data_IF_149060130880
#
_entry.id   IF_149060130880
#
_cell.length_a   1.000
_cell.length_b   1.000
_cell.length_c   1.000
_cell.angle_alpha   90.00
_cell.angle_beta   90.00
_cell.angle_gamma   90.00
#
_symmetry.space_group_name_H-M   'P 1'
#
loop_
_entity.id
_entity.type
_entity.pdbx_description
1 polymer ?
#
# COMPACT_ATOMS: atom_id res chain seq x y z
N UNK A 1 27.23 10.14 -2.48
CA UNK A 1 26.97 10.57 -3.65
C UNK A 1 25.73 11.88 -3.95
N UNK A 2 25.70 11.92 -4.79
CA UNK A 2 24.78 13.63 -5.33
C UNK A 2 24.06 13.11 -6.25
N UNK A 3 22.95 13.29 -6.17
CA UNK A 3 21.96 13.89 -7.27
C UNK A 3 21.91 15.22 -7.72
N UNK A 4 22.14 15.64 -9.07
CA UNK A 4 22.12 16.63 -9.35
C UNK A 4 20.61 17.60 -10.25
N UNK A 5 20.85 18.56 -10.20
CA UNK A 5 19.92 19.28 -11.03
C UNK A 5 18.90 18.48 -11.78
N UNK A 6 18.07 18.38 -10.23
CA UNK A 6 16.47 17.75 -10.63
C UNK A 6 15.14 18.86 -9.45
N UNK A 7 14.00 18.62 -9.96
CA UNK A 7 13.36 18.73 -9.41
C UNK A 7 12.86 18.55 -8.57
N UNK A 8 13.08 19.19 -7.25
CA UNK A 8 12.84 18.09 -5.47
C UNK A 8 11.64 18.47 -5.27
N UNK A 9 10.63 17.23 -4.97
CA UNK A 9 9.36 16.95 -4.64
C UNK A 9 9.48 16.63 -3.12
N UNK A 10 9.77 17.52 -2.41
CA UNK A 10 9.35 17.00 -0.95
C UNK A 10 7.96 17.26 -0.67
N UNK A 11 6.71 16.31 -0.16
CA UNK A 11 5.58 16.58 0.38
C UNK A 11 4.78 17.17 1.08
N UNK A 12 5.94 18.03 2.29
CA UNK A 12 5.90 19.29 3.17
C UNK A 12 6.53 20.51 2.40
N UNK A 13 7.57 20.73 1.84
CA UNK A 13 8.55 21.71 1.85
C UNK A 13 7.84 22.23 0.10
N UNK A 14 7.67 21.48 -0.53
CA UNK A 14 6.87 21.71 -1.88
C UNK A 14 7.97 21.54 -2.91
N UNK A 15 7.86 21.87 -4.42
CA UNK A 15 8.76 21.90 -4.99
C UNK A 15 9.97 22.66 -5.82
N UNK A 16 10.82 22.51 -5.82
CA UNK A 16 12.07 23.27 -5.76
C UNK A 16 13.12 22.48 -6.63
N UNK A 17 13.92 23.41 -7.61
CA UNK A 17 15.27 22.97 -8.59
C UNK A 17 16.45 22.74 -7.45
N UNK A 18 17.12 21.66 -7.76
CA UNK A 18 18.25 22.12 -6.65
C UNK A 18 18.91 20.22 -6.84
N UNK A 19 19.90 20.17 -5.74
CA UNK A 19 20.55 19.09 -5.96
C UNK A 19 20.91 18.47 -4.44
N UNK A 20 21.24 17.16 -4.55
CA UNK A 20 20.54 16.51 -2.76
C UNK A 20 21.70 15.36 -2.93
N UNK A 21 22.65 15.51 -1.58
CA UNK A 21 23.97 15.11 -1.14
C UNK A 21 23.24 14.20 -0.22
N UNK A 22 24.06 12.83 -0.72
CA UNK A 22 23.45 11.80 0.50
C UNK A 22 24.99 11.13 0.70
N UNK A 23 25.14 10.79 2.47
CA UNK A 23 26.26 10.36 2.90
C UNK A 23 25.54 8.94 3.40
N UNK A 24 26.29 8.00 3.72
CA UNK A 24 26.15 6.78 4.62
C UNK A 24 24.51 6.94 4.60
N UNK A 25 23.92 6.65 3.45
CA UNK A 25 22.60 6.12 3.66
C UNK A 25 21.45 7.34 3.93
N UNK A 26 21.59 8.81 4.08
CA UNK A 26 20.98 10.15 4.43
C UNK A 26 21.20 11.06 3.84
N UNK A 27 20.39 11.92 3.24
CA UNK A 27 19.82 12.95 2.83
C UNK A 27 20.99 13.80 4.19
N UNK A 28 22.16 14.90 3.15
CA UNK A 28 22.94 15.06 4.23
C UNK A 28 22.78 16.81 4.22
N UNK A 29 22.62 17.05 2.81
CA UNK A 29 22.06 18.60 2.15
C UNK A 29 21.66 18.39 1.09
N UNK A 30 20.24 19.19 1.40
CA UNK A 30 19.64 19.89 0.48
C UNK A 30 19.88 21.23 0.09
N UNK A 31 20.01 21.44 -1.34
CA UNK A 31 20.71 22.42 -1.90
C UNK A 31 19.62 23.00 -3.04
N UNK A 32 18.89 24.14 -2.95
CA UNK A 32 18.39 24.89 -3.76
C UNK A 32 18.92 25.85 -4.44
N UNK A 33 18.78 25.78 -5.59
CA UNK A 33 19.60 26.10 -6.81
C UNK A 33 19.03 26.19 -8.30
N UNK A 34 18.33 27.36 -8.83
CA UNK A 34 18.32 27.92 -9.95
C UNK A 34 18.41 27.08 -10.94
N UNK A 35 18.05 25.79 -11.81
CA UNK A 35 18.57 24.84 -12.91
C UNK A 35 17.11 24.73 -13.73
N UNK A 36 18.19 23.84 -14.80
CA UNK A 36 16.99 23.53 -15.96
C UNK A 36 16.97 21.66 -15.60
N UNK A 37 15.89 21.27 -14.56
CA UNK A 37 16.01 19.78 -13.86
C UNK A 37 16.09 18.75 -15.29
N UNK A 38 16.62 18.10 -14.79
CA UNK A 38 16.92 16.69 -15.89
C UNK A 38 16.28 15.45 -15.58
N UNK A 39 15.21 15.67 -14.38
CA UNK A 39 14.16 14.62 -14.06
C UNK A 39 13.58 15.19 -12.72
N UNK A 40 12.44 14.37 -12.32
CA UNK A 40 11.57 14.58 -11.22
C UNK A 40 12.24 14.03 -9.72
N UNK A 41 12.73 14.30 -8.24
CA UNK A 41 12.92 13.55 -7.26
C UNK A 41 12.34 13.55 -6.58
N UNK A 42 11.44 12.40 -6.19
CA UNK A 42 10.47 12.18 -4.96
C UNK A 42 10.32 11.12 -3.95
N UNK A 43 10.74 11.17 -2.53
CA UNK A 43 10.41 9.95 -1.88
C UNK A 43 10.37 8.96 -2.64
N UNK A 44 10.83 7.69 -2.18
CA UNK A 44 10.94 6.55 -2.54
C UNK A 44 9.23 6.08 -2.34
N UNK A 45 8.98 5.61 -3.29
CA UNK A 45 7.33 4.99 -3.00
C UNK A 45 7.64 3.67 -2.16
N UNK A 46 5.82 3.54 -1.10
CA UNK A 46 5.53 3.21 -0.46
C UNK A 46 4.19 2.32 -0.62
N UNK A 47 4.24 1.01 -0.86
CA UNK A 47 2.80 0.15 -1.26
C UNK A 47 2.76 -0.77 -0.21
N UNK A 48 1.73 -0.43 1.02
CA UNK A 48 1.12 -0.85 1.73
C UNK A 48 0.30 -2.04 1.88
N UNK A 49 0.16 -2.46 0.71
CA UNK A 49 -0.70 -3.45 0.01
C UNK A 49 -0.41 -4.24 -1.29
N UNK A 50 0.32 -5.47 -1.42
CA UNK A 50 0.53 -5.82 -2.14
C UNK A 50 0.92 -7.71 -2.14
N UNK A 51 0.08 -8.39 -2.45
CA UNK A 51 0.14 -9.67 -2.57
C UNK A 51 1.36 -10.56 -3.27
N UNK A 52 1.52 -10.23 -4.66
CA UNK A 52 2.51 -10.68 -5.51
C UNK A 52 3.19 -9.74 -6.93
N UNK A 53 4.19 -9.98 -7.51
CA UNK A 53 4.04 -9.60 -8.95
C UNK A 53 5.34 -10.40 -9.01
N UNK A 54 5.33 -10.83 -10.74
CA UNK A 54 6.35 -11.23 -11.37
C UNK A 54 6.24 -12.33 -11.35
N UNK A 55 5.19 -13.76 -10.81
CA UNK A 55 4.89 -14.67 -10.46
C UNK A 55 5.10 -15.18 -8.86
N UNK A 56 6.19 -14.28 -8.65
CA UNK A 56 5.93 -14.25 -6.88
C UNK A 56 5.17 -13.44 -5.92
N UNK A 57 5.10 -14.39 -4.66
CA UNK A 57 3.67 -14.45 -4.32
C UNK A 57 3.95 -14.11 -2.53
N UNK A 58 3.42 -13.52 -1.45
CA UNK A 58 3.66 -13.70 -0.59
C UNK A 58 2.99 -14.74 0.35
N UNK A 59 2.61 -15.62 -0.22
CA UNK A 59 1.75 -17.14 0.32
C UNK A 59 2.71 -17.87 -0.03
N UNK A 60 3.51 -17.46 -0.86
CA UNK A 60 5.11 -18.46 -0.91
C UNK A 60 6.25 -17.85 -0.32
N UNK A 61 6.36 -16.85 0.01
CA UNK A 61 7.06 -16.05 1.16
C UNK A 61 8.39 -15.56 -0.34
N UNK A 62 7.84 -15.30 -1.19
CA UNK A 62 9.02 -14.67 -2.46
C UNK A 62 9.52 -13.89 -2.19
N UNK A 63 9.10 -12.88 -1.06
CA UNK A 63 9.98 -11.61 -0.84
C UNK A 63 11.06 -11.06 -1.45
N UNK A 64 12.36 -11.72 -1.37
CA UNK A 64 13.27 -11.07 -2.41
C UNK A 64 12.99 -11.01 -4.19
N UNK A 65 12.21 -12.22 -4.58
CA UNK A 65 11.46 -11.80 -5.76
C UNK A 65 11.31 -11.09 -6.10
N UNK A 66 10.26 -10.38 -4.79
CA UNK A 66 9.06 -9.14 -5.45
C UNK A 66 9.83 -8.45 -4.83
N UNK A 67 10.87 -8.16 -4.02
CA UNK A 67 11.63 -6.99 -3.66
C UNK A 67 12.81 -6.58 -5.03
N UNK A 68 12.73 -7.53 -5.70
CA UNK A 68 13.87 -7.04 -6.84
C UNK A 68 13.08 -6.74 -8.10
N UNK A 69 12.27 -7.21 -8.30
CA UNK A 69 11.24 -6.14 -9.19
C UNK A 69 10.98 -4.78 -8.63
N UNK A 70 10.18 -4.90 -7.39
CA UNK A 70 9.70 -3.41 -6.96
C UNK A 70 10.65 -2.16 -7.21
N UNK A 71 11.80 -2.71 -7.16
CA UNK A 71 12.93 -1.68 -7.52
C UNK A 71 12.46 -0.46 -8.94
N UNK A 72 12.33 -1.73 -9.52
CA UNK A 72 12.06 -1.14 -10.76
C UNK A 72 10.96 -0.30 -10.83
N UNK A 73 10.00 -0.24 -10.04
CA UNK A 73 8.61 0.75 -9.97
C UNK A 73 8.83 1.64 -8.96
N UNK A 74 10.04 1.93 -8.41
CA UNK A 74 10.55 2.84 -8.01
C UNK A 74 10.35 2.64 -6.19
N UNK A 75 9.99 1.78 -5.72
CA UNK A 75 9.64 0.80 -4.16
C UNK A 75 10.32 0.59 -3.54
N UNK A 76 10.23 1.69 -2.52
CA UNK A 76 11.95 1.36 -1.45
C UNK A 76 11.06 0.96 -0.08
N UNK A 77 9.41 0.65 -0.42
CA UNK A 77 8.89 0.32 1.32
C UNK A 77 7.52 -0.58 0.49
N UNK A 78 8.07 -1.31 1.18
CA UNK A 78 6.20 -2.64 0.93
C UNK A 78 5.87 -3.76 2.18
N UNK A 79 4.63 -3.48 2.40
CA UNK A 79 3.97 -4.91 3.14
C UNK A 79 3.84 -5.73 2.40
N UNK A 80 4.61 -7.02 2.25
CA UNK A 80 3.84 -8.25 1.99
C UNK A 80 2.34 -8.74 2.39
N UNK A 81 1.33 -8.61 1.49
CA UNK A 81 -0.11 -8.74 2.12
C UNK A 81 -0.52 -10.34 1.99
N UNK A 82 -0.87 -10.88 2.61
CA UNK A 82 -1.47 -11.98 3.07
C UNK A 82 -2.94 -12.18 2.51
N UNK A 83 -3.67 -13.33 2.18
CA UNK A 83 -4.87 -13.86 1.86
C UNK A 83 -5.43 -14.44 3.18
N UNK A 84 -6.97 -14.45 3.65
CA UNK A 84 -7.24 -15.56 4.23
C UNK A 84 -7.01 -17.11 3.96
N UNK A 85 -6.07 -17.25 5.28
CA UNK A 85 -5.53 -18.58 5.32
C UNK A 85 -5.52 -19.43 6.30
N UNK A 86 -5.36 -20.52 6.69
CA UNK A 86 -5.00 -21.25 8.11
C UNK A 86 -4.12 -20.63 9.10
N UNK A 87 -4.70 -20.69 10.40
CA UNK A 87 -4.17 -20.18 11.48
C UNK A 87 -2.28 -20.73 11.32
N UNK A 88 -1.93 -21.97 10.76
CA UNK A 88 -0.61 -22.67 10.49
C UNK A 88 0.33 -22.05 9.24
N UNK A 89 -0.87 -21.78 7.98
CA UNK A 89 -0.21 -20.57 7.78
C UNK A 89 0.18 -19.69 7.65
N UNK A 90 -0.54 -18.93 8.30
CA UNK A 90 -0.13 -17.68 8.64
C UNK A 90 1.03 -17.48 10.24
N UNK A 91 0.93 -18.60 10.73
CA UNK A 91 2.36 -18.29 11.64
C UNK A 91 3.39 -18.65 10.93
N UNK A 92 4.01 -19.76 9.84
CA UNK A 92 4.47 -19.66 9.20
C UNK A 92 5.12 -18.53 8.03
N UNK A 93 4.14 -18.42 7.51
CA UNK A 93 4.46 -17.17 6.68
C UNK A 93 5.13 -15.76 7.59
N UNK A 94 4.88 -15.68 9.12
CA UNK A 94 5.08 -14.64 9.47
C UNK A 94 6.95 -15.34 10.32
N UNK A 95 6.80 -16.37 10.36
CA UNK A 95 8.10 -16.84 10.97
C UNK A 95 9.01 -16.45 9.85
N UNK A 96 8.95 -16.81 8.63
CA UNK A 96 9.83 -16.76 6.93
C UNK A 96 10.10 -15.06 7.43
N UNK A 97 8.84 -14.48 6.92
CA UNK A 97 9.00 -12.90 7.00
C UNK A 97 10.27 -12.34 7.85
N UNK A 98 10.21 -12.47 8.95
CA UNK A 98 10.95 -12.20 10.25
C UNK A 98 12.25 -12.80 9.86
N UNK A 99 12.50 -13.83 9.74
CA UNK A 99 13.74 -14.40 9.37
C UNK A 99 14.03 -13.67 8.11
N UNK A 100 13.45 -13.48 7.27
CA UNK A 100 14.16 -12.53 5.92
C UNK A 100 14.20 -11.11 6.25
N UNK A 101 13.48 -10.49 7.16
CA UNK A 101 14.22 -8.89 7.49
C UNK A 101 15.22 -9.11 8.48
N UNK A 102 15.77 -9.83 9.15
CA UNK A 102 16.33 -10.08 10.04
C UNK A 102 18.03 -10.62 9.41
N UNK A 103 17.87 -11.64 8.18
CA UNK A 103 18.61 -11.72 7.41
C UNK A 103 19.12 -10.67 6.52
N UNK A 104 18.41 -9.47 6.17
CA UNK A 104 18.23 -9.17 5.24
C UNK A 104 18.32 -7.03 5.46
N UNK A 105 18.97 -6.69 6.70
CA UNK A 105 18.59 -5.22 7.60
C UNK A 105 18.10 -4.25 6.61
N UNK A 106 18.63 -4.40 4.92
CA UNK A 106 18.29 -3.25 3.95
C UNK A 106 17.08 -3.55 3.41
N UNK A 107 16.58 -4.63 3.77
CA UNK A 107 15.60 -5.28 2.77
C UNK A 107 14.16 -3.73 2.69
N UNK A 108 13.43 -3.84 1.47
CA UNK A 108 12.23 -3.21 1.35
C UNK A 108 11.17 -3.60 1.86
N UNK A 109 11.23 -5.31 2.75
CA UNK A 109 10.00 -5.29 3.32
C UNK A 109 10.00 -5.01 4.55
N UNK A 110 9.01 -3.80 4.60
CA UNK A 110 8.45 -3.26 6.43
C UNK A 110 7.95 -4.69 7.05
N UNK A 111 7.67 -5.68 6.71
CA UNK A 111 6.79 -6.10 7.09
C UNK A 111 5.44 -6.84 6.32
N UNK A 112 5.00 -7.82 7.26
CA UNK A 112 3.13 -8.30 6.73
C UNK A 112 2.15 -7.25 6.42
N UNK A 113 1.12 -7.16 6.31
CA UNK A 113 0.00 -6.57 6.26
C UNK A 113 -1.16 -8.23 5.93
N UNK A 114 -1.73 -8.58 7.21
CA UNK A 114 -2.87 -9.28 7.04
C UNK A 114 -3.71 -9.07 6.77
N UNK A 115 -4.23 -9.27 5.48
CA UNK A 115 -5.39 -9.05 4.71
C UNK A 115 -6.64 -10.03 4.58
N UNK A 116 -7.35 -10.21 5.95
CA UNK A 116 -8.24 -10.85 6.77
C UNK A 116 -7.32 -12.33 8.14
N UNK A 117 -7.86 -12.67 8.12
CA UNK A 117 -8.91 -13.62 7.87
C UNK A 117 -10.34 -13.38 8.38
N UNK A 118 -10.13 -12.06 9.05
CA UNK A 118 -11.23 -11.89 10.30
C UNK A 118 -11.80 -10.83 9.46
N UNK A 119 -12.68 -11.22 8.12
CA UNK A 119 -13.34 -10.17 6.96
C UNK A 119 -14.63 -10.94 7.08
N UNK A 120 -16.11 -9.98 7.01
CA UNK A 120 -17.01 -10.29 5.99
C UNK A 120 -17.24 -11.70 5.20
N UNK A 121 -18.17 -12.56 5.04
CA UNK A 121 -18.03 -13.88 4.25
C UNK A 121 -18.90 -13.01 2.98
N UNK A 122 -19.63 -12.33 3.79
CA UNK A 122 -20.93 -11.08 2.34
C UNK A 122 -19.62 -10.68 1.18
N UNK A 123 -18.63 -9.92 2.10
CA UNK A 123 -17.61 -9.34 0.91
C UNK A 123 -16.39 -9.68 1.06
N UNK A 124 -16.24 -11.16 1.15
CA UNK A 124 -15.07 -11.82 0.80
C UNK A 124 -14.20 -11.61 -0.36
N UNK A 125 -14.97 -11.04 -1.32
CA UNK A 125 -13.99 -11.44 -2.36
C UNK A 125 -13.46 -12.22 -3.26
N UNK A 126 -11.56 -12.09 -3.09
CA UNK A 126 -11.39 -13.35 -3.68
C UNK A 126 -10.62 -13.75 -2.22
N UNK A 127 -11.34 -14.29 -1.39
CA UNK A 127 -10.58 -14.95 -0.10
C UNK A 127 -11.76 -16.27 0.33
N UNK A 128 -10.60 -17.18 0.35
CA UNK A 128 -11.46 -18.64 0.28
C UNK A 128 -12.61 -18.29 1.76
N UNK A 129 -13.46 -18.42 1.25
CA UNK A 129 -14.55 -18.57 2.87
C UNK A 129 -14.15 -19.84 3.51
N UNK A 130 -13.40 -21.18 3.37
CA UNK A 130 -13.38 -21.83 4.43
C UNK A 130 -12.17 -21.14 5.43
N UNK A 131 -11.45 -20.14 5.21
CA UNK A 131 -10.29 -19.22 5.99
C UNK A 131 -11.29 -17.90 6.96
N UNK A 132 -12.41 -17.94 6.42
CA UNK A 132 -12.35 -16.65 7.23
C UNK A 132 -13.54 -16.89 8.97
N UNK A 133 -13.36 -16.44 10.03
CA UNK A 133 -13.30 -16.69 11.12
C UNK A 133 -13.15 -15.54 11.78
N UNK A 134 -14.47 -15.11 12.93
CA UNK A 134 -13.85 -14.40 13.68
C UNK A 134 -12.45 -14.29 14.42
N UNK A 135 -11.90 -13.54 14.85
CA UNK A 135 -10.73 -13.55 15.87
C UNK A 135 -10.33 -14.08 17.13
N UNK A 136 -9.50 -14.67 17.88
CA UNK A 136 -9.60 -15.79 18.84
C UNK A 136 -8.89 -15.16 19.72
N UNK A 137 -8.81 -15.28 21.09
CA UNK A 137 -7.33 -14.94 21.70
C UNK A 137 -5.94 -15.90 21.50
N UNK A 138 -6.32 -16.86 20.99
CA UNK A 138 -5.03 -17.68 21.03
C UNK A 138 -3.96 -17.02 19.47
N UNK A 139 -4.70 -16.78 18.15
CA UNK A 139 -4.33 -16.29 17.40
C UNK A 139 -4.08 -14.62 17.41
N UNK A 140 -4.26 -13.51 18.35
CA UNK A 140 -4.14 -12.72 18.56
C UNK A 140 -2.65 -12.66 19.43
N UNK A 141 -2.04 -13.58 20.13
CA UNK A 141 -1.04 -14.02 20.68
C UNK A 141 0.00 -14.15 19.85
N UNK A 142 -0.19 -14.66 18.92
CA UNK A 142 0.80 -14.92 17.72
C UNK A 142 1.16 -13.56 17.05
N UNK A 143 -0.02 -12.63 16.66
CA UNK A 143 0.02 -11.54 15.98
C UNK A 143 0.86 -10.30 16.49
N UNK A 144 2.69 -10.49 16.11
CA UNK A 144 3.51 -9.46 16.55
C UNK A 144 4.35 -9.11 15.73
N UNK A 145 5.48 -9.10 15.71
CA UNK A 145 6.85 -8.37 14.69
C UNK A 145 6.64 -9.99 13.85
N UNK A 146 6.62 -9.93 12.48
CA UNK A 146 6.04 -8.45 11.80
C UNK A 146 5.03 -8.61 11.58
N UNK A 147 4.14 -8.19 11.51
CA UNK A 147 2.80 -8.11 11.49
C UNK A 147 2.94 -6.25 11.46
N UNK A 148 2.61 -5.68 10.52
CA UNK A 148 2.27 -3.91 10.52
C UNK A 148 1.17 -3.55 10.49
N UNK A 149 0.63 -4.13 9.59
CA UNK A 149 -1.43 -3.67 9.34
C UNK A 149 -2.24 -5.24 9.17
N UNK A 150 -3.40 -5.39 9.19
CA UNK A 150 -4.56 -5.61 9.86
C UNK A 150 -5.53 -5.42 9.17
N UNK A 151 -6.21 -5.82 7.94
CA UNK A 151 -7.47 -5.78 7.48
C UNK A 151 -8.45 -6.62 7.93
N UNK A 152 -9.52 -5.58 8.49
CA UNK A 152 -10.89 -6.30 8.98
C UNK A 152 -12.37 -5.75 9.05
N UNK A 153 -13.40 -6.49 9.49
CA UNK A 153 -14.63 -6.07 9.09
C UNK A 153 -14.94 -5.47 10.25
N UNK A 154 -15.32 -4.43 10.92
CA UNK A 154 -16.14 -4.25 12.20
C UNK A 154 -16.94 -5.05 12.88
N UNK A 155 -17.88 -5.73 11.71
CA UNK A 155 -19.45 -6.33 12.53
C UNK A 155 -18.96 -7.37 12.74
N UNK A 156 -17.58 -8.04 12.40
CA UNK A 156 -17.71 -9.20 12.87
C UNK A 156 -17.36 -9.84 14.25
N UNK A 157 -17.99 -11.08 14.52
CA UNK A 157 -17.77 -11.89 15.75
C UNK A 157 -16.63 -11.39 16.82
N UNK A 158 -16.70 -10.66 17.73
CA UNK A 158 -15.31 -10.68 18.72
C UNK A 158 -14.52 -10.01 17.98
N UNK A 159 -14.54 -8.69 16.80
CA UNK A 159 -13.75 -8.03 16.40
C UNK A 159 -12.86 -6.95 17.37
N UNK A 160 -13.21 -6.44 18.58
CA UNK A 160 -12.98 -5.40 19.49
C UNK A 160 -11.82 -6.28 20.15
N UNK A 161 -11.56 -7.31 19.98
CA UNK A 161 -10.46 -7.80 20.37
C UNK A 161 -9.34 -7.59 19.62
N UNK A 162 -9.49 -7.44 18.44
CA UNK A 162 -8.36 -6.87 17.42
C UNK A 162 -7.86 -5.68 18.10
N UNK A 163 -8.71 -4.45 18.79
CA UNK A 163 -7.92 -3.01 19.45
C UNK A 163 -6.50 -3.62 20.09
N UNK A 164 -6.37 -4.46 21.04
CA UNK A 164 -5.01 -5.28 21.66
C UNK A 164 -4.16 -4.81 20.49
N UNK A 165 -4.21 -4.89 19.33
CA UNK A 165 -2.91 -4.70 18.29
C UNK A 165 -2.71 -3.38 18.12
N UNK A 166 -3.24 -2.32 18.28
CA UNK A 166 -3.31 -0.99 18.32
C UNK A 166 -1.86 -0.85 18.95
N UNK A 167 -1.96 -1.13 20.72
CA UNK A 167 -0.93 -0.99 21.51
C UNK A 167 0.07 -1.91 21.41
N UNK A 168 0.52 -2.44 20.22
CA UNK A 168 0.96 -3.42 19.86
C UNK A 168 2.04 -2.27 18.65
N UNK A 169 1.25 -1.46 18.04
CA UNK A 169 1.71 -0.32 16.80
C UNK A 169 0.99 -0.95 15.51
N UNK A 170 0.24 -2.20 15.76
CA UNK A 170 -0.04 -2.41 14.64
C UNK A 170 -1.32 -1.67 13.76
N UNK A 171 -1.12 -1.46 12.58
CA UNK A 171 -1.87 -0.31 11.95
C UNK A 171 -3.51 -1.26 11.47
N UNK A 172 -4.52 -0.90 11.70
CA UNK A 172 -5.91 -1.72 11.94
C UNK A 172 -6.28 -1.21 10.65
N UNK A 173 -7.12 -1.53 10.07
CA UNK A 173 -7.86 -1.11 8.59
C UNK A 173 -8.99 -1.65 8.62
N UNK A 174 -9.81 -0.99 8.21
CA UNK A 174 -11.36 -1.39 8.35
C UNK A 174 -11.61 -2.34 6.97
N UNK A 175 -11.87 -3.25 6.75
CA UNK A 175 -12.34 -3.48 5.01
C UNK A 175 -12.85 -4.86 5.07
N UNK A 176 -13.39 -5.64 3.34
CA UNK A 176 -14.13 -6.44 3.44
C UNK A 176 -15.54 -6.88 4.14
N UNK A 177 -16.36 -6.06 4.18
CA UNK A 177 -16.93 -5.31 5.22
C UNK A 177 -18.72 -4.79 4.95
N UNK A 178 -19.73 -5.43 5.76
CA UNK A 178 -20.98 -4.82 5.55
C UNK A 178 -21.16 -3.56 6.59
N UNK A 179 -20.59 -3.22 7.46
CA UNK A 179 -20.37 -2.19 8.71
C UNK A 179 -21.49 -1.05 8.45
N UNK A 180 -22.23 -1.04 9.46
CA UNK A 180 -23.04 0.20 9.78
C UNK A 180 -22.23 1.78 10.11
N UNK A 181 -22.47 2.60 9.69
CA UNK A 181 -21.86 4.02 9.87
C UNK A 181 -21.25 4.05 11.50
N UNK A 182 -22.30 3.38 12.79
CA UNK A 182 -22.29 3.44 14.07
C UNK A 182 -21.30 2.31 14.35
N UNK A 183 -21.41 0.85 13.88
CA UNK A 183 -20.31 -0.33 13.33
C UNK A 183 -18.82 0.21 13.53
N UNK A 184 -18.89 1.20 12.87
CA UNK A 184 -17.11 1.26 12.16
C UNK A 184 -16.63 3.04 13.36
N UNK A 185 -17.25 3.39 13.66
CA UNK A 185 -17.60 4.48 14.72
C UNK A 185 -16.78 3.55 16.33
N UNK A 186 -17.04 2.81 16.47
CA UNK A 186 -16.93 2.51 17.82
C UNK A 186 -15.23 2.16 17.88
N UNK A 187 -14.75 1.55 16.21
CA UNK A 187 -13.31 1.28 15.56
C UNK A 187 -12.72 2.54 15.57
N UNK A 188 -13.14 3.79 14.97
CA UNK A 188 -13.06 4.90 15.01
C UNK A 188 -12.51 5.68 16.20
N UNK A 189 -13.49 5.40 17.15
CA UNK A 189 -12.66 6.14 18.45
C UNK A 189 -11.68 5.40 19.32
N UNK A 190 -11.67 4.24 18.72
CA UNK A 190 -10.03 3.64 19.20
C UNK A 190 -8.92 3.90 18.46
N UNK A 191 -9.07 4.80 17.31
CA UNK A 191 -8.27 5.25 16.51
C UNK A 191 -7.70 4.33 15.69
N UNK A 192 -8.70 3.38 15.12
CA UNK A 192 -8.92 2.62 13.49
C UNK A 192 -9.08 4.02 12.42
N UNK A 193 -8.61 4.53 11.85
CA UNK A 193 -8.52 5.42 10.63
C UNK A 193 -8.21 5.56 9.28
N UNK A 194 -8.00 3.66 8.83
CA UNK A 194 -7.85 3.69 7.44
C UNK A 194 -8.98 2.84 6.43
N UNK A 195 -9.49 2.43 6.05
CA UNK A 195 -10.46 1.91 4.80
C UNK A 195 -9.26 0.81 3.99
N UNK A 196 -9.49 -0.23 3.73
CA UNK A 196 -8.55 -0.97 2.49
C UNK A 196 -9.30 -0.75 1.35
N UNK A 197 -8.40 -0.71 0.38
CA UNK A 197 -9.26 -0.70 -1.12
C UNK A 197 -10.09 0.15 -1.35
N UNK A 198 -10.39 1.10 -0.75
CA UNK A 198 -11.95 1.98 -0.86
C UNK A 198 -11.99 2.44 -2.57
N UNK A 199 -13.76 2.24 -2.42
CA UNK A 199 -14.43 0.85 -2.06
C UNK A 199 -15.21 -0.24 -2.21
N UNK A 200 -14.08 -0.80 -2.60
CA UNK A 200 -14.00 -2.06 -2.97
C UNK A 200 -14.24 -3.31 -2.19
N UNK A 201 -15.04 -4.40 -1.91
CA UNK A 201 -15.58 -5.38 -1.16
C UNK A 201 -16.21 -4.46 0.71
N UNK A 202 -16.80 -3.01 0.62
CA UNK A 202 -17.45 -2.77 0.88
C UNK A 202 -18.91 -3.07 0.75
N UNK A 203 -19.83 -2.11 1.55
CA UNK A 203 -21.44 -1.84 1.64
C UNK A 203 -21.47 -0.45 1.04
N UNK A 204 -21.63 -0.80 -0.14
CA UNK A 204 -22.10 0.84 -0.77
C UNK A 204 -23.06 1.35 -0.37
N UNK A 205 -22.59 2.98 -0.14
CA UNK A 205 -23.10 4.64 0.28
C UNK A 205 -25.03 4.13 -0.05
N UNK A 206 -25.46 4.30 0.94
CA UNK A 206 -27.04 4.20 0.60
C UNK A 206 -27.58 5.65 1.70
N UNK A 207 -28.46 6.37 0.87
CA UNK A 207 -28.91 7.84 1.57
C UNK A 207 -29.38 8.15 3.03
N UNK A 208 -30.02 6.79 3.31
CA UNK A 208 -30.19 6.32 4.38
C UNK A 208 -29.80 5.87 6.12
N UNK A 209 -28.58 5.07 5.41
CA UNK A 209 -27.48 4.77 6.07
C UNK A 209 -26.20 4.61 5.18
N UNK A 210 -24.99 5.56 5.47
CA UNK A 210 -24.26 5.33 4.91
C UNK A 210 -22.94 4.51 4.41
N UNK A 211 -23.17 3.50 5.82
CA UNK A 211 -22.05 2.73 6.36
C UNK A 211 -20.75 2.88 5.94
N UNK A 212 -19.90 2.26 6.09
CA UNK A 212 -18.11 2.22 6.32
C UNK A 212 -17.94 3.24 5.07
N UNK A 213 -18.61 3.07 3.63
CA UNK A 213 -18.42 3.76 2.50
C UNK A 213 -18.06 5.01 2.84
N UNK A 214 -19.49 5.48 3.54
CA UNK A 214 -19.83 7.15 3.59
C UNK A 214 -19.07 7.28 5.08
N UNK A 215 -18.72 6.74 5.98
CA UNK A 215 -17.76 6.78 6.91
C UNK A 215 -16.25 7.40 6.66
N UNK A 216 -16.04 6.90 5.84
CA UNK A 216 -14.70 7.20 4.79
C UNK A 216 -15.09 8.32 4.63
N UNK A 217 -15.95 8.46 3.54
CA UNK A 217 -15.79 9.88 2.86
C UNK A 217 -16.18 11.08 3.36
N UNK A 218 -16.69 10.65 4.80
CA UNK A 218 -17.26 11.83 5.44
C UNK A 218 -16.16 12.56 6.79
N UNK A 219 -15.10 11.36 7.52
CA UNK A 219 -14.32 11.84 8.49
C UNK A 219 -13.19 12.05 7.64
N UNK A 220 -12.46 13.21 7.87
CA UNK A 220 -11.53 13.86 6.78
C UNK A 220 -9.94 13.27 7.36
N UNK A 221 -9.97 12.37 8.77
CA UNK A 221 -8.70 11.83 9.36
C UNK A 221 -8.56 10.42 9.01
N UNK A 222 -9.58 9.85 8.23
CA UNK A 222 -9.43 8.29 7.90
C UNK A 222 -8.78 8.42 6.51
N UNK A 223 -7.80 7.71 6.33
CA UNK A 223 -7.28 7.27 5.16
C UNK A 223 -7.64 6.74 4.14
N UNK A 224 -7.73 6.52 2.96
CA UNK A 224 -8.41 5.78 2.41
C UNK A 224 -7.37 4.94 1.20
N UNK A 225 -7.00 3.35 0.87
CA UNK A 225 -6.28 2.90 -0.13
C UNK A 225 -7.33 3.05 -1.48
N UNK A 226 -6.55 3.31 -2.41
CA UNK A 226 -7.44 3.47 -4.07
C UNK A 226 -6.45 2.27 -4.74
N UNK A 227 -7.05 1.85 -5.61
CA UNK A 227 -6.33 1.13 -6.64
C UNK A 227 -6.68 1.76 -8.02
N UNK A 228 -6.02 2.74 -8.56
CA UNK A 228 -5.83 3.62 -9.63
C UNK A 228 -5.64 2.78 -11.22
N UNK A 229 -6.41 1.51 -11.02
CA UNK A 229 -6.14 0.65 -12.78
C UNK A 229 -6.99 1.12 -13.42
N UNK A 230 -7.98 2.05 -13.21
CA UNK A 230 -9.45 2.15 -13.88
C UNK A 230 -10.44 1.02 -14.14
N UNK A 231 -10.27 -0.27 -13.35
CA UNK A 231 -10.96 -1.10 -13.26
C UNK A 231 -11.57 -1.63 -12.00
N UNK A 232 -11.05 -1.71 -10.88
CA UNK A 232 -11.38 -1.35 -9.30
C UNK A 232 -12.28 -0.28 -9.14
N UNK A 233 -10.95 1.04 -9.63
CA UNK A 233 -11.90 2.41 -9.72
C UNK A 233 -11.83 3.42 -11.27
N UNK A 234 -12.92 3.45 -11.60
CA UNK A 234 -13.16 4.45 -12.96
C UNK A 234 -12.66 5.28 -12.32
N UNK A 235 -12.02 6.41 -13.22
CA UNK A 235 -11.27 7.62 -13.16
C UNK A 235 -12.35 8.81 -12.12
N UNK A 236 -13.51 8.44 -12.47
CA UNK A 236 -14.50 9.58 -12.09
C UNK A 236 -14.77 9.41 -10.48
N UNK A 237 -14.57 8.40 -10.28
CA UNK A 237 -14.65 7.79 -8.41
C UNK A 237 -13.39 8.26 -7.96
N UNK A 238 -12.26 8.07 -8.35
CA UNK A 238 -10.68 8.08 -8.15
C UNK A 238 -10.87 10.19 -8.28
N UNK A 239 -11.43 10.69 -8.87
CA UNK A 239 -11.61 12.30 -9.24
C UNK A 239 -12.47 12.79 -8.07
N UNK A 240 -13.87 11.86 -7.24
CA UNK A 240 -14.68 12.64 -6.61
C UNK A 240 -14.01 11.99 -4.88
N UNK A 241 -13.75 10.76 -5.08
CA UNK A 241 -13.06 10.74 -3.75
C UNK A 241 -11.59 11.55 -3.18
N UNK A 242 -10.79 12.14 -4.48
CA UNK A 242 -9.52 13.16 -4.32
C UNK A 242 -10.65 14.41 -4.22
N UNK A 243 -11.53 14.96 -4.57
CA UNK A 243 -12.32 16.29 -4.35
C UNK A 243 -12.52 16.25 -2.84
N UNK A 244 -13.04 14.94 -2.24
CA UNK A 244 -13.52 14.81 -0.94
C UNK A 244 -12.30 14.72 -0.24
N UNK A 245 -11.49 13.92 -0.29
CA UNK A 245 -10.62 13.63 0.92
C UNK A 245 -9.01 14.26 0.52
N UNK A 246 -8.56 14.94 -0.55
CA UNK A 246 -7.98 15.61 -0.64
C UNK A 246 -6.48 14.69 -0.45
N UNK A 247 -5.41 15.13 -1.26
CA UNK A 247 -4.41 14.14 -0.96
C UNK A 247 -3.77 13.69 0.28
N UNK A 248 -4.14 14.27 1.29
CA UNK A 248 -3.66 13.95 2.90
C UNK A 248 -4.55 12.79 3.28
N UNK A 249 -5.89 12.35 2.15
CA UNK A 249 -6.95 11.78 3.01
C UNK A 249 -6.81 9.98 2.05
N UNK A 250 -5.76 10.60 0.75
CA UNK A 250 -5.42 9.19 0.38
C UNK A 250 -4.44 8.61 0.27
N UNK A 251 -4.41 6.84 -0.21
CA UNK A 251 -2.95 6.29 -0.08
C UNK A 251 -3.40 5.13 -1.27
N UNK A 252 -2.08 5.59 -2.22
CA UNK A 252 -1.82 4.60 -3.32
C UNK A 252 -1.55 3.11 -2.90
N UNK A 253 -2.23 2.25 -3.66
CA UNK A 253 -1.61 0.65 -3.32
C UNK A 253 -2.21 -0.01 -4.80
N UNK A 254 -0.89 -0.90 -4.70
CA UNK A 254 -1.42 -2.05 -5.67
C UNK A 254 -2.47 -2.56 -5.94
N UNK A 255 -2.95 -3.59 -4.94
CA UNK A 255 -3.30 -4.64 -4.55
C UNK A 255 -3.05 -5.97 -5.61
N UNK A 256 -1.86 -5.74 -5.94
CA UNK A 256 -1.14 -6.90 -6.82
C UNK A 256 -1.21 -8.11 -6.76
N UNK A 257 -1.62 -8.98 -7.62
CA UNK A 257 -0.66 -10.72 -7.56
C UNK A 257 0.26 -11.02 -8.02
N UNK A 258 0.64 -12.01 -8.21
CA UNK A 258 2.17 -12.30 -8.93
C UNK A 258 1.70 -12.14 -10.54
N UNK A 259 0.41 -12.42 -10.85
CA UNK A 259 0.09 -11.89 -12.49
C UNK A 259 0.81 -10.79 -12.83
N UNK A 260 1.04 -9.57 -12.20
CA UNK A 260 1.27 -8.51 -11.89
C UNK A 260 2.52 -8.16 -13.11
N UNK A 261 2.85 -7.61 -13.78
CA UNK A 261 4.27 -7.45 -14.81
C UNK A 261 3.72 -8.54 -15.96
N UNK A 262 3.35 -9.60 -15.59
CA UNK A 262 3.39 -10.93 -16.88
C UNK A 262 1.62 -10.56 -18.08
N UNK A 263 2.18 -11.71 -18.51
CA UNK A 263 1.05 -11.46 -20.03
C UNK A 263 -0.05 -12.39 -19.18
N UNK A 264 -1.26 -12.19 -19.87
CA UNK A 264 -2.48 -13.09 -19.76
C UNK A 264 -2.11 -14.49 -19.70
N UNK A 265 -3.20 -15.04 -18.38
CA UNK A 265 -3.06 -16.41 -18.04
C UNK A 265 -3.59 -16.58 -17.04
N UNK A 266 -3.15 -17.93 -16.73
CA UNK A 266 -3.82 -18.48 -15.08
C UNK A 266 -2.70 -18.67 -14.13
N UNK A 267 -2.76 -17.85 -12.80
CA UNK A 267 -2.52 -17.99 -11.77
C UNK A 267 -3.13 -18.61 -10.76
N UNK A 268 -2.80 -18.19 -9.19
CA UNK A 268 -3.50 -18.56 -8.16
C UNK A 268 -3.28 -17.12 -6.91
N UNK A 269 -4.21 -16.95 -6.50
CA UNK A 269 -4.14 -15.90 -5.12
C UNK A 269 -4.40 -17.01 -3.86
N UNK A 270 -3.81 -17.23 -3.00
CA UNK A 270 -4.15 -18.19 -1.60
C UNK A 270 -4.38 -19.42 -2.85
N UNK A 271 -5.44 -20.26 -2.36
CA UNK A 271 -6.03 -21.47 -2.38
C UNK A 271 -6.81 -21.19 -3.60
N UNK A 272 -7.56 -20.02 -4.28
CA UNK A 272 -8.27 -19.76 -5.72
C UNK A 272 -7.51 -19.61 -6.61
N UNK A 273 -7.98 -20.23 -7.79
CA UNK A 273 -7.45 -20.24 -9.18
C UNK A 273 -7.89 -19.31 -9.72
N UNK A 274 -7.04 -18.14 -10.04
CA UNK A 274 -7.21 -16.67 -10.91
C UNK A 274 -6.94 -16.69 -12.33
N UNK A 275 -8.00 -16.35 -13.50
CA UNK A 275 -7.30 -16.12 -14.91
C UNK A 275 -7.33 -14.56 -15.17
N UNK A 276 -6.32 -14.47 -16.11
CA UNK A 276 -5.94 -12.69 -16.41
C UNK A 276 -6.57 -12.74 -17.86
N UNK A 277 -7.44 -11.96 -18.29
CA UNK A 277 -7.80 -11.66 -19.49
C UNK A 277 -7.57 -10.22 -19.69
N UNK A 278 -7.09 -9.63 -20.92
CA UNK A 278 -6.71 -8.17 -20.78
C UNK A 278 -6.43 -7.27 -19.92
N UNK A 279 -5.09 -8.07 -18.81
CA UNK A 279 -4.51 -7.11 -17.67
C UNK A 279 -5.70 -7.36 -16.45
N UNK A 280 -7.15 -7.96 -16.57
CA UNK A 280 -8.27 -8.16 -15.21
C UNK A 280 -7.95 -9.55 -14.92
N UNK A 281 -7.71 -9.34 -13.46
CA UNK A 281 -7.92 -10.94 -13.23
C UNK A 281 -9.17 -11.14 -12.00
N UNK A 282 -9.89 -12.13 -12.22
CA UNK A 282 -10.60 -13.13 -11.85
C UNK A 282 -11.01 -14.33 -11.80
N UNK A 283 -11.83 -14.51 -10.43
CA UNK A 283 -12.10 -15.65 -10.23
C UNK A 283 -13.24 -16.70 -11.08
N UNK A 284 -13.62 -17.33 -11.04
CA UNK A 284 -14.85 -18.57 -12.53
C UNK A 284 -16.16 -17.85 -12.25
N UNK A 285 -15.95 -17.22 -11.18
CA UNK A 285 -17.40 -17.06 -10.98
C UNK A 285 -17.38 -15.01 -11.27
N UNK A 286 -16.21 -14.65 -12.26
CA UNK A 286 -16.24 -13.07 -12.41
C UNK A 286 -15.97 -12.18 -11.52
N UNK A 287 -15.70 -12.46 -10.41
CA UNK A 287 -15.42 -11.85 -9.06
C UNK A 287 -13.61 -11.14 -9.66
N UNK A 288 -13.82 -9.87 -9.04
CA UNK A 288 -11.98 -9.50 -9.45
C UNK A 288 -11.38 -9.61 -8.23
N UNK A 289 -10.13 -10.21 -8.56
CA UNK A 289 -9.35 -10.69 -7.69
C UNK A 289 -7.67 -10.15 -7.71
N UNK A 290 -7.77 -9.38 -6.67
CA UNK A 290 -6.90 -8.24 -6.68
C UNK A 290 -6.71 -7.66 -7.90
N UNK A 291 -5.13 -7.08 -8.49
CA UNK A 291 -4.76 -6.00 -9.29
C UNK A 291 -3.57 -6.54 -9.99
N UNK A 292 -3.51 -6.03 -11.44
CA UNK A 292 -1.88 -6.46 -11.81
C UNK A 292 -1.70 -5.31 -12.29
N UNK A 293 -1.73 -4.18 -11.59
CA UNK A 293 -1.75 -2.81 -11.36
C UNK A 293 -0.10 -2.89 -10.83
N UNK A 294 0.33 -2.39 -12.14
CA UNK A 294 2.12 -1.89 -11.60
C UNK A 294 1.97 -0.30 -10.47
N UNK A 295 3.00 0.00 -9.46
CA UNK A 295 2.63 1.06 -8.42
C UNK A 295 3.29 2.44 -9.49
N UNK A 296 4.51 2.07 -10.47
CA UNK A 296 4.39 3.59 -11.31
C UNK A 296 3.38 3.61 -12.23
N UNK A 297 2.83 3.00 -12.29
CA UNK A 297 1.57 2.72 -13.37
C UNK A 297 -0.07 3.74 -12.14
N UNK A 298 0.24 3.13 -11.36
CA UNK A 298 -0.96 3.80 -10.18
C UNK A 298 -0.57 5.40 -10.25
N UNK A 299 0.52 5.75 -9.71
CA UNK A 299 1.09 7.07 -10.05
C UNK A 299 0.87 7.95 -10.73
N UNK A 300 1.06 7.06 -12.05
CA UNK A 300 0.63 7.89 -13.20
C UNK A 300 -0.60 8.25 -13.59
N UNK A 301 -1.43 6.86 -13.56
CA UNK A 301 -3.20 7.04 -13.31
C UNK A 301 -3.51 8.26 -12.24
N UNK A 302 -3.24 8.10 -10.93
CA UNK A 302 -3.46 9.24 -10.17
C UNK A 302 -3.71 10.42 -10.44
N UNK A 303 -2.39 10.80 -11.23
CA UNK A 303 -2.39 12.08 -11.48
C UNK A 303 -3.03 12.69 -12.61
N UNK A 304 -2.84 11.60 -13.77
CA UNK A 304 -3.98 11.96 -15.12
C UNK A 304 -5.28 11.69 -14.47
N UNK A 305 -5.72 11.19 -13.87
CA UNK A 305 -7.65 11.47 -13.25
C UNK A 305 -7.70 12.39 -12.69
N UNK A 306 -6.96 13.29 -11.46
CA UNK A 306 -7.25 14.02 -10.39
C UNK A 306 -6.40 14.89 -11.21
N UNK A 307 -5.49 15.73 -11.66
CA UNK A 307 -4.64 16.66 -11.88
C UNK A 307 -3.84 17.10 -10.91
N UNK A 308 -3.82 16.37 -9.76
CA UNK A 308 -3.19 16.68 -8.42
C UNK A 308 -1.35 17.38 -8.81
N UNK A 309 -0.90 18.40 -8.08
CA UNK A 309 0.13 18.83 -7.99
C UNK A 309 1.22 17.09 -7.56
N UNK A 310 2.76 17.33 -8.32
CA UNK A 310 3.77 16.59 -7.51
C UNK A 310 3.79 16.26 -5.94
N UNK A 311 3.70 17.57 -5.51
CA UNK A 311 3.68 17.41 -3.84
C UNK A 311 2.46 16.77 -3.27
N UNK A 312 1.32 17.01 -4.14
CA UNK A 312 0.08 15.38 -3.83
C UNK A 312 -0.20 14.61 -3.91
N UNK A 313 1.39 14.45 -5.24
CA UNK A 313 1.32 13.16 -5.59
C UNK A 313 2.29 11.77 -4.58
N UNK A 314 3.69 13.34 -4.09
CA UNK A 314 4.32 12.70 -2.95
C UNK A 314 4.02 11.96 -1.64
N UNK A 315 2.94 13.07 -1.53
CA UNK A 315 1.81 12.48 -0.25
C UNK A 315 1.45 11.06 -0.80
N UNK A 316 0.58 11.27 -1.81
CA UNK A 316 -0.32 9.63 -1.83
C UNK A 316 0.67 8.17 -2.17
N UNK A 317 1.57 8.95 -2.49
CA UNK A 317 2.80 7.06 -3.20
C UNK A 317 3.39 6.76 -2.15
N UNK A 318 3.87 7.67 -1.10
CA UNK A 318 4.94 7.83 -0.17
C UNK A 318 4.85 8.36 1.35
N UNK A 319 4.49 9.52 1.53
CA UNK A 319 4.74 10.08 2.88
C UNK A 319 3.26 10.16 3.76
N UNK A 320 2.25 9.52 3.33
CA UNK A 320 1.15 9.13 4.11
C UNK A 320 1.08 7.91 4.44
N UNK A 321 1.58 6.78 3.62
CA UNK A 321 1.56 5.71 4.07
C UNK A 321 2.85 6.02 5.38
N UNK A 322 4.18 6.64 5.28
CA UNK A 322 5.29 6.78 6.14
C UNK A 322 4.79 7.05 7.19
N UNK A 323 3.56 8.19 7.62
CA UNK A 323 3.28 8.48 8.70
C UNK A 323 2.22 8.05 9.25
N UNK A 324 1.64 6.61 9.00
CA UNK A 324 0.42 5.72 9.35
C UNK A 324 1.70 4.49 9.83
N UNK A 325 2.26 4.46 9.26
CA UNK A 325 3.33 3.29 9.77
C UNK A 325 4.74 3.50 10.47
N UNK A 326 4.39 4.96 11.27
CA UNK A 326 5.27 5.22 11.90
C UNK A 326 6.91 5.50 11.42
N UNK A 327 6.84 5.52 10.48
CA UNK A 327 7.96 5.87 9.53
C UNK A 327 9.02 7.17 9.87
N UNK A 328 9.04 7.74 10.61
CA UNK A 328 9.53 9.26 11.07
C UNK A 328 11.04 9.51 9.88
N UNK A 329 11.56 8.13 9.39
CA UNK A 329 13.13 8.69 8.76
C UNK A 329 12.83 9.28 7.66
N UNK A 330 11.66 8.57 6.48
CA UNK A 330 11.35 8.07 5.02
C UNK A 330 10.00 9.32 4.89
N UNK A 331 9.84 9.08 3.90
CA UNK A 331 8.87 9.68 3.15
C UNK A 331 8.68 11.32 2.74
N UNK A 332 10.25 11.67 3.08
CA UNK A 332 11.14 13.10 2.79
C UNK A 332 12.23 13.25 2.13
N UNK A 333 11.83 13.97 1.50
CA UNK A 333 13.76 14.61 0.91
C UNK A 333 13.81 15.88 2.18
N UNK A 334 14.46 15.30 3.20
CA UNK A 334 14.72 16.16 4.06
C UNK A 334 16.65 16.12 4.78
N UNK A 335 17.61 16.96 5.14
CA UNK A 335 18.34 16.74 5.63
C UNK A 335 18.20 15.96 7.00
N UNK A 336 18.95 14.56 7.11
CA UNK A 336 18.76 13.67 8.26
C UNK A 336 17.55 12.90 7.66
N UNK A 337 16.90 12.68 6.90
CA UNK A 337 15.95 11.76 6.41
C UNK A 337 16.35 10.55 5.31
N UNK A 338 16.80 9.27 5.83
CA UNK A 338 16.93 8.44 4.77
C UNK A 338 16.95 8.11 3.26
N UNK A 339 18.08 8.25 2.60
CA UNK A 339 17.87 8.25 1.89
C UNK A 339 17.52 7.27 0.64
N UNK A 340 16.00 7.23 0.85
CA UNK A 340 14.78 6.47 -0.17
C UNK A 340 14.38 7.05 -1.14
N UNK A 341 14.65 7.29 -2.17
CA UNK A 341 14.15 8.40 -3.51
C UNK A 341 14.00 7.27 -4.42
N UNK A 342 13.07 8.19 -5.23
CA UNK A 342 12.79 7.64 -6.77
C UNK A 342 13.29 8.71 -7.53
N UNK A 343 14.17 8.63 -8.93
CA UNK A 343 14.33 9.71 -9.72
C UNK A 343 13.20 9.15 -10.79
N UNK A 344 12.21 10.15 -11.45
CA UNK A 344 11.54 10.08 -12.58
C UNK A 344 11.68 10.80 -13.85
N UNK A 345 11.66 10.83 -15.03
CA UNK A 345 11.71 11.33 -16.00
C UNK A 345 10.31 12.13 -16.25
N UNK A 346 10.41 13.16 -17.06
CA UNK A 346 9.51 14.13 -17.10
C UNK A 346 8.12 13.41 -17.32
N UNK A 347 7.58 12.47 -18.03
CA UNK A 347 6.79 11.25 -18.40
C UNK A 347 6.34 10.42 -16.97
N UNK A 348 7.01 10.87 -15.49
CA UNK A 348 7.00 9.98 -14.66
C UNK A 348 6.77 8.44 -14.64
N UNK A 349 8.02 7.98 -15.64
CA UNK A 349 8.73 6.90 -15.26
C UNK A 349 10.16 6.97 -14.67
N UNK A 350 10.45 5.56 -13.93
CA UNK A 350 11.19 5.30 -13.44
C UNK A 350 12.45 4.93 -13.93
N UNK A 351 13.10 6.15 -13.46
CA UNK A 351 14.62 6.33 -14.06
C UNK A 351 15.67 5.59 -13.36
N UNK A 352 15.32 5.91 -12.02
CA UNK A 352 16.57 5.30 -10.90
C UNK A 352 15.72 5.24 -9.36
N UNK A 353 16.14 3.66 -9.01
CA UNK A 353 15.46 3.96 -7.15
C UNK A 353 16.97 3.78 -6.63
N UNK A 354 17.08 5.02 -5.36
CA UNK A 354 17.65 4.60 -4.37
C UNK A 354 17.33 4.44 -3.11
N UNK A 355 17.93 3.04 -2.37
CA UNK A 355 17.38 2.44 -0.82
C UNK A 355 18.64 2.77 0.11
N UNK A 356 18.66 3.52 1.06
CA UNK A 356 19.56 3.69 1.67
C UNK A 356 20.89 4.43 1.38
N UNK A 357 20.46 5.13 0.44
CA UNK A 357 22.20 5.98 -0.50
C UNK A 357 22.23 5.26 -1.88
N UNK A 358 21.91 3.70 -1.84
CA UNK A 358 22.20 2.85 -2.56
C UNK A 358 21.31 3.00 -3.97
N UNK A 359 21.93 2.64 -5.13
CA UNK A 359 21.78 3.40 -6.66
C UNK A 359 20.98 0.82 -6.58
N UNK A 360 19.51 0.78 -6.22
CA UNK A 360 19.05 -0.45 -6.13
C UNK A 360 18.58 -0.89 -7.98
N UNK A 361 18.35 0.57 -8.59
CA UNK A 361 17.44 0.48 -9.93
C UNK A 361 18.20 1.40 -10.60
N UNK A 362 18.47 1.65 -12.08
CA UNK A 362 18.78 2.31 -13.33
C UNK A 362 17.63 1.98 -14.23
N UNK A 363 17.32 2.35 -15.12
CA UNK A 363 16.64 1.96 -16.51
C UNK A 363 17.90 2.34 -17.57
N UNK A 364 17.77 1.36 -18.43
CA UNK A 364 19.12 1.26 -19.36
C UNK A 364 19.21 2.41 -20.32
#
# INVERSE_FOLDING_TARGET
>A
MVVEKVLIVDPVDGEFTGDVEIEEGKVVKVEKRECIPRGVLMPGFVDPHIHGVMGADTMNCDFSEMEEFLYSQGITTFLATTVSTSFGSMKEILRKAKEYILENPSTSLLGIHLEGPYISKEKKGAHSEGHIRPPSEEELREIDSPVKMLTFAPEIESSELLLRLVEKGIVLSAGHSIATFEEFMKFYEENVKRITHFPNGLKPLHHREIGITGAGLLLDDVKLELICDGVHLSKEMVKLVYKVKKADGIVLVTDSISAAGLKDGTTTLGDLVVKVEGGVPRLEDGTLAGSTLLFSQAVKNFRKFTGCSLTELAKVSSYNSCVELGLADRGRIAEGARADLVLLDEGLNVVMTIKEGEVVFRSR
#
